data_IF_746490708183
#
_entry.id   IF_746490708183
#
_cell.length_a   1.000
_cell.length_b   1.000
_cell.length_c   1.000
_cell.angle_alpha   90.00
_cell.angle_beta   90.00
_cell.angle_gamma   90.00
#
_symmetry.space_group_name_H-M   'P 1'
#
loop_
_entity.id
_entity.type
_entity.pdbx_description
1 polymer ?
#
# COMPACT_ATOMS: atom_id res chain seq x y z
N UNK A 1 34.43 -28.93 -72.38
CA UNK A 1 34.79 -27.84 -73.52
C UNK A 1 35.60 -26.80 -71.80
N UNK A 2 37.00 -26.80 -72.02
CA UNK A 2 37.70 -26.01 -71.10
C UNK A 2 37.35 -26.38 -69.41
N UNK A 3 38.82 -26.63 -69.10
CA UNK A 3 39.60 -25.82 -67.94
C UNK A 3 39.58 -24.27 -67.65
N UNK A 4 40.83 -23.89 -66.80
CA UNK A 4 40.48 -23.89 -65.31
C UNK A 4 40.96 -22.48 -64.88
N UNK A 5 41.16 -21.98 -63.64
CA UNK A 5 42.67 -21.19 -63.04
C UNK A 5 41.78 -19.96 -61.94
N UNK A 6 41.84 -19.86 -61.17
CA UNK A 6 42.87 -19.41 -60.13
C UNK A 6 43.42 -18.05 -60.05
N UNK A 7 43.25 -16.86 -59.15
CA UNK A 7 44.12 -16.01 -58.86
C UNK A 7 44.51 -16.08 -57.59
N UNK A 8 45.41 -16.49 -56.72
CA UNK A 8 45.76 -15.94 -55.29
C UNK A 8 46.37 -14.89 -55.46
N UNK A 9 46.58 -13.79 -54.68
CA UNK A 9 46.80 -12.79 -54.22
C UNK A 9 47.32 -12.58 -52.67
N UNK A 10 48.78 -12.42 -51.76
CA UNK A 10 49.30 -12.61 -50.89
C UNK A 10 49.10 -10.94 -50.72
N UNK A 11 49.99 -10.86 -48.96
CA UNK A 11 50.76 -9.96 -48.56
C UNK A 11 49.78 -8.51 -48.01
N UNK A 12 49.95 -8.05 -47.23
CA UNK A 12 50.67 -8.01 -45.87
C UNK A 12 51.15 -6.12 -46.39
N UNK A 13 51.09 -5.43 -45.71
CA UNK A 13 51.71 -4.36 -44.94
C UNK A 13 51.04 -3.87 -44.13
N UNK A 14 51.64 -3.81 -42.62
CA UNK A 14 52.08 -3.42 -41.76
C UNK A 14 52.48 -1.63 -41.92
N UNK A 15 52.35 -1.20 -40.28
CA UNK A 15 53.02 0.27 -39.80
C UNK A 15 51.75 1.20 -40.10
N UNK A 16 51.05 1.88 -39.12
CA UNK A 16 51.38 3.04 -39.14
C UNK A 16 51.21 3.24 -37.08
N UNK A 17 52.59 3.51 -36.43
CA UNK A 17 52.86 3.82 -35.25
C UNK A 17 53.46 4.99 -35.33
N UNK A 18 53.03 6.28 -34.52
CA UNK A 18 53.72 7.02 -33.87
C UNK A 18 52.76 8.60 -33.20
N UNK A 19 52.95 8.54 -32.37
CA UNK A 19 52.64 10.14 -31.82
C UNK A 19 51.45 11.09 -31.88
N UNK A 20 50.70 11.34 -30.89
CA UNK A 20 50.82 12.24 -30.63
C UNK A 20 50.27 12.89 -29.06
N UNK A 21 51.67 12.42 -28.06
CA UNK A 21 51.67 13.39 -26.80
C UNK A 21 50.44 13.54 -25.42
N UNK A 22 50.60 13.33 -24.44
CA UNK A 22 51.24 13.14 -23.09
C UNK A 22 50.13 14.53 -23.33
N UNK A 23 48.75 14.68 -22.13
CA UNK A 23 48.50 15.51 -21.37
C UNK A 23 48.22 14.91 -20.04
N UNK A 24 48.84 15.10 -19.08
CA UNK A 24 48.50 14.75 -17.80
C UNK A 24 48.31 16.03 -17.23
N UNK A 25 47.50 15.88 -15.95
CA UNK A 25 46.77 17.30 -15.23
C UNK A 25 45.39 17.91 -15.56
N UNK A 26 44.15 17.40 -15.32
CA UNK A 26 43.39 18.16 -13.70
C UNK A 26 42.90 16.60 -13.48
N UNK A 27 43.11 16.44 -12.36
CA UNK A 27 43.37 15.19 -11.10
C UNK A 27 41.49 16.29 -10.93
N UNK A 28 40.79 16.19 -11.76
CA UNK A 28 39.33 15.78 -10.65
C UNK A 28 38.69 14.43 -10.06
N UNK A 29 39.12 14.54 -8.71
CA UNK A 29 38.59 13.55 -7.88
C UNK A 29 37.69 12.78 -8.55
N UNK A 30 37.64 11.69 -8.79
CA UNK A 30 36.86 10.63 -9.60
C UNK A 30 35.53 10.57 -8.96
N UNK A 31 34.51 10.76 -8.58
CA UNK A 31 33.45 10.23 -8.49
C UNK A 31 33.46 8.79 -8.05
N UNK A 32 34.05 8.49 -8.80
CA UNK A 32 34.53 6.26 -8.37
C UNK A 32 35.33 6.18 -7.17
N UNK A 33 36.11 7.50 -7.13
CA UNK A 33 36.87 6.78 -5.42
C UNK A 33 36.41 6.70 -3.96
N UNK A 34 35.23 6.78 -4.56
CA UNK A 34 33.89 6.68 -2.86
C UNK A 34 33.26 5.71 -2.99
N UNK A 35 32.72 5.54 -4.40
CA UNK A 35 32.15 4.27 -4.83
C UNK A 35 32.87 2.61 -3.44
N UNK A 36 31.52 2.21 -2.64
CA UNK A 36 31.90 1.34 -2.04
C UNK A 36 30.85 -0.20 -2.22
N UNK A 37 31.49 -1.61 -2.82
CA UNK A 37 30.96 -2.22 -3.32
C UNK A 37 30.54 -3.53 -2.44
N UNK A 38 29.36 -3.85 -1.90
CA UNK A 38 29.00 -4.66 -0.79
C UNK A 38 28.27 -6.04 -1.39
N UNK A 39 28.69 -7.44 -1.23
CA UNK A 39 28.53 -8.36 -1.91
C UNK A 39 27.61 -9.20 -0.05
N UNK A 40 25.85 -8.60 -0.63
CA UNK A 40 25.06 -9.28 0.31
C UNK A 40 24.05 -10.52 -0.32
N UNK A 41 24.76 -11.91 0.64
CA UNK A 41 23.50 -12.94 0.53
C UNK A 41 23.87 -13.17 -1.01
N UNK A 42 25.18 -12.62 -1.29
CA UNK A 42 25.40 -13.63 -3.07
C UNK A 42 24.87 -12.10 -3.73
N UNK A 43 24.27 -11.37 -3.39
CA UNK A 43 23.85 -9.88 -4.52
C UNK A 43 24.84 -8.64 -4.50
N UNK A 44 25.52 -8.43 -5.58
CA UNK A 44 25.61 -7.26 -5.54
C UNK A 44 25.47 -5.83 -5.75
N UNK A 45 25.72 -5.24 -4.44
CA UNK A 45 25.14 -3.60 -4.25
C UNK A 45 26.29 -2.64 -4.18
N UNK A 46 26.13 -1.61 -5.11
CA UNK A 46 26.98 -0.55 -5.27
C UNK A 46 26.40 1.29 -4.58
N UNK A 47 27.00 1.47 -3.90
CA UNK A 47 26.90 3.01 -3.08
C UNK A 47 28.04 3.37 -3.00
N UNK A 48 27.86 4.43 -2.27
CA UNK A 48 28.74 5.75 -1.92
C UNK A 48 28.82 5.38 -0.35
N UNK A 49 30.20 5.53 0.13
CA UNK A 49 31.30 5.29 1.58
C UNK A 49 29.63 6.01 2.56
N UNK A 50 29.42 7.41 1.96
CA UNK A 50 28.76 8.58 2.40
C UNK A 50 27.03 8.00 2.91
N UNK A 51 26.43 7.25 1.60
CA UNK A 51 25.19 6.59 2.11
C UNK A 51 25.63 5.61 3.52
N UNK A 52 26.59 4.69 3.73
CA UNK A 52 27.10 4.23 4.72
C UNK A 52 26.58 4.59 5.93
N UNK A 53 26.80 5.98 6.26
CA UNK A 53 27.71 6.94 7.55
C UNK A 53 26.04 6.92 8.81
N UNK A 54 25.16 6.40 8.35
CA UNK A 54 24.03 5.77 9.32
C UNK A 54 24.10 4.50 10.38
N UNK A 55 25.41 3.91 9.75
CA UNK A 55 25.52 2.00 10.19
C UNK A 55 26.89 2.09 10.41
N UNK A 56 27.01 2.27 11.90
CA UNK A 56 28.39 2.22 12.51
C UNK A 56 29.10 0.35 12.47
N UNK A 57 28.76 -0.20 12.21
CA UNK A 57 28.87 -1.64 11.39
C UNK A 57 29.08 -1.62 9.61
N UNK A 58 28.17 -1.11 8.97
CA UNK A 58 29.01 -0.78 8.06
C UNK A 58 30.56 -0.34 7.48
N UNK A 59 30.17 1.01 8.07
CA UNK A 59 31.57 1.70 8.21
C UNK A 59 32.80 1.46 8.71
N UNK A 60 32.41 0.22 9.74
CA UNK A 60 33.83 -0.15 10.13
C UNK A 60 34.18 -1.56 9.29
N UNK A 61 33.49 -2.11 8.98
CA UNK A 61 33.25 -3.17 7.87
C UNK A 61 33.94 -2.59 6.14
N UNK A 62 33.40 -1.03 6.12
CA UNK A 62 34.50 -1.01 5.02
C UNK A 62 35.84 0.06 4.77
N UNK A 63 36.22 0.87 6.14
CA UNK A 63 36.97 1.01 6.52
C UNK A 63 38.26 0.06 7.00
N UNK A 64 38.08 -1.10 6.98
CA UNK A 64 38.50 -2.06 7.64
C UNK A 64 39.04 -3.58 6.39
N UNK A 65 38.75 -3.43 5.30
CA UNK A 65 38.11 -4.25 4.09
C UNK A 65 39.48 -3.23 3.48
N UNK A 66 40.35 -4.29 2.79
CA UNK A 66 41.41 -4.36 1.83
C UNK A 66 40.87 -4.83 0.10
N UNK A 67 39.93 -5.53 0.61
CA UNK A 67 39.31 -6.17 -0.70
C UNK A 67 38.16 -5.10 -1.71
N UNK A 68 38.13 -5.00 -2.52
CA UNK A 68 37.56 -4.28 -3.80
C UNK A 68 35.88 -4.67 -3.33
N UNK A 69 35.32 -5.34 -2.90
CA UNK A 69 33.99 -5.77 -2.32
C UNK A 69 34.37 -6.33 -0.90
N UNK A 70 33.09 -5.47 0.05
CA UNK A 70 32.93 -6.07 1.37
C UNK A 70 31.84 -7.35 1.56
N UNK A 71 31.92 -8.33 2.32
CA UNK A 71 31.19 -9.32 2.41
C UNK A 71 30.19 -8.67 3.12
N UNK A 72 29.21 -9.30 3.80
CA UNK A 72 27.79 -8.96 4.48
C UNK A 72 26.81 -10.10 4.28
N UNK A 73 26.96 -11.22 5.33
CA UNK A 73 25.74 -11.99 5.22
C UNK A 73 24.73 -11.53 5.87
N UNK A 74 24.12 -11.36 4.61
CA UNK A 74 22.11 -11.01 5.10
C UNK A 74 21.18 -11.70 3.85
N UNK A 75 20.04 -10.96 4.59
CA UNK A 75 18.90 -10.93 3.07
C UNK A 75 19.11 -9.87 1.72
N UNK A 76 19.40 -9.95 0.84
CA UNK A 76 19.30 -9.22 -0.14
C UNK A 76 18.27 -8.11 -0.63
N UNK A 77 17.18 -9.23 -0.43
CA UNK A 77 15.76 -8.45 -0.60
C UNK A 77 15.46 -7.32 0.45
N UNK A 78 15.61 -7.58 1.55
CA UNK A 78 15.52 -7.09 3.08
C UNK A 78 16.78 -5.55 2.56
N UNK A 79 17.99 -6.07 2.37
CA UNK A 79 18.92 -5.31 2.71
C UNK A 79 18.65 -3.71 1.24
N UNK A 80 17.94 -4.16 0.32
CA UNK A 80 17.06 -3.48 -0.52
C UNK A 80 16.47 -2.15 -0.09
N UNK A 81 15.82 -2.60 1.03
CA UNK A 81 15.08 -1.39 2.17
C UNK A 81 15.84 -0.59 2.57
N UNK A 82 16.73 -1.62 3.46
CA UNK A 82 17.81 -0.59 4.20
C UNK A 82 18.80 0.47 3.59
N UNK A 83 19.06 -0.21 2.54
CA UNK A 83 19.67 1.00 1.44
C UNK A 83 18.75 2.39 1.24
N UNK A 84 17.70 2.08 0.84
CA UNK A 84 16.75 3.38 -0.21
C UNK A 84 16.79 3.89 1.45
N UNK A 85 16.43 3.28 2.58
CA UNK A 85 16.60 4.15 4.64
C UNK A 85 17.71 5.25 4.24
N UNK A 86 19.03 4.36 4.03
CA UNK A 86 20.42 5.00 4.32
C UNK A 86 20.84 6.36 3.25
N UNK A 87 20.23 5.53 1.79
CA UNK A 87 20.03 7.17 0.63
C UNK A 87 19.31 8.24 0.83
N UNK A 88 18.08 7.83 1.65
CA UNK A 88 17.19 8.99 1.09
C UNK A 88 16.46 9.15 2.58
N UNK A 89 16.61 8.65 3.36
CA UNK A 89 16.36 8.69 4.84
C UNK A 89 14.98 8.40 5.08
N UNK A 90 14.36 7.88 3.97
CA UNK A 90 12.94 7.27 4.09
C UNK A 90 12.85 6.00 4.57
N UNK A 91 11.91 6.03 5.68
CA UNK A 91 11.50 4.73 6.52
C UNK A 91 10.58 3.88 5.37
N UNK A 92 11.04 2.78 5.39
CA UNK A 92 10.25 1.71 4.52
C UNK A 92 8.87 1.60 4.88
N UNK A 93 7.60 1.05 4.20
CA UNK A 93 6.13 1.00 4.25
C UNK A 93 5.86 -0.41 4.04
N UNK A 94 5.66 -1.49 4.50
CA UNK A 94 5.12 -2.91 4.39
C UNK A 94 3.69 -2.97 4.46
N UNK A 95 3.01 -2.03 3.63
CA UNK A 95 1.85 -2.13 4.12
C UNK A 95 0.63 -2.35 2.72
N UNK A 96 -0.52 -3.20 2.62
CA UNK A 96 -0.96 -3.66 1.86
C UNK A 96 -2.62 -3.23 1.94
N UNK A 97 -3.43 -2.49 1.53
CA UNK A 97 -4.69 -2.39 1.72
C UNK A 97 -5.35 -3.13 2.47
N UNK A 98 -5.65 -4.66 1.74
CA UNK A 98 -5.93 -6.19 1.78
C UNK A 98 -5.85 -6.79 3.29
N UNK A 99 -4.39 -6.90 3.17
CA UNK A 99 -3.51 -7.78 4.23
C UNK A 99 -3.00 -6.60 5.23
N UNK A 100 -3.68 -5.80 5.12
CA UNK A 100 -2.83 -4.63 6.52
C UNK A 100 -1.33 -4.33 6.20
N UNK A 101 -0.68 -4.34 7.69
CA UNK A 101 1.18 -4.43 7.71
C UNK A 101 1.58 -5.86 7.77
N UNK A 102 2.48 -5.79 6.85
CA UNK A 102 3.57 -7.00 6.88
C UNK A 102 4.53 -6.89 8.32
N UNK A 103 4.06 -7.13 9.32
CA UNK A 103 4.71 -7.71 10.65
C UNK A 103 5.76 -8.58 10.63
N UNK A 104 6.08 -9.60 9.48
CA UNK A 104 6.78 -10.66 9.53
C UNK A 104 7.95 -9.60 8.61
N UNK A 105 7.67 -9.04 7.77
CA UNK A 105 9.10 -8.16 7.07
C UNK A 105 9.26 -6.89 8.55
N UNK A 106 8.90 -6.20 9.00
CA UNK A 106 9.06 -5.57 10.12
C UNK A 106 9.99 -6.32 10.80
N UNK A 107 9.86 -7.37 11.67
CA UNK A 107 10.47 -8.02 12.38
C UNK A 107 11.78 -8.53 12.03
N UNK A 108 12.18 -8.86 10.72
CA UNK A 108 12.81 -9.30 10.04
C UNK A 108 14.02 -8.11 9.89
N UNK A 109 13.09 -6.51 9.24
CA UNK A 109 14.06 -6.02 9.21
C UNK A 109 14.52 -5.06 10.33
N UNK A 110 13.93 -5.21 11.68
CA UNK A 110 14.22 -4.80 13.06
C UNK A 110 15.66 -5.64 13.53
N UNK A 111 15.52 -6.87 13.24
CA UNK A 111 17.15 -7.83 13.57
C UNK A 111 17.68 -6.65 12.24
N UNK A 112 17.84 -6.77 11.32
CA UNK A 112 18.78 -6.31 10.94
C UNK A 112 19.84 -5.19 10.89
N UNK A 113 18.20 -4.13 10.69
CA UNK A 113 18.72 -2.83 11.75
C UNK A 113 19.65 -2.72 12.82
N UNK A 114 19.52 -3.46 13.82
CA UNK A 114 20.12 -3.78 15.34
C UNK A 114 21.44 -4.44 15.01
N UNK A 115 21.71 -5.45 14.23
CA UNK A 115 22.75 -6.18 13.56
C UNK A 115 23.81 -4.89 13.21
N UNK A 116 23.36 -4.67 11.80
CA UNK A 116 23.93 -3.57 11.53
C UNK A 116 23.89 -1.71 11.71
N UNK A 117 23.64 -2.02 13.42
CA UNK A 117 23.61 -0.80 13.74
C UNK A 117 23.49 0.20 13.84
N UNK A 118 22.21 0.69 12.82
CA UNK A 118 21.32 1.42 12.24
C UNK A 118 20.12 1.46 13.13
N UNK A 119 20.82 2.36 14.18
CA UNK A 119 19.86 2.69 15.68
C UNK A 119 18.33 3.37 15.13
N UNK A 120 18.47 4.41 14.31
CA UNK A 120 17.01 5.28 14.08
C UNK A 120 16.03 4.39 13.36
N UNK A 121 16.24 3.75 12.97
CA UNK A 121 15.84 2.68 11.79
C UNK A 121 15.51 1.55 12.83
N UNK A 122 15.89 1.20 14.05
CA UNK A 122 15.41 -0.10 14.71
C UNK A 122 14.81 0.83 15.50
N UNK A 123 15.12 2.30 16.15
CA UNK A 123 14.29 2.41 17.15
C UNK A 123 12.64 3.20 16.42
N UNK A 124 12.52 2.97 15.35
CA UNK A 124 11.19 3.56 14.60
C UNK A 124 10.61 2.71 14.35
N UNK A 125 11.47 1.48 14.03
CA UNK A 125 10.51 -0.20 13.93
C UNK A 125 9.59 -0.80 15.30
N UNK A 126 10.84 -0.45 16.37
CA UNK A 126 10.33 -0.56 17.62
C UNK A 126 9.31 0.30 18.53
N UNK A 127 9.32 1.41 18.28
CA UNK A 127 8.08 2.11 18.59
C UNK A 127 6.96 2.07 17.67
N UNK A 128 6.74 1.05 16.66
CA UNK A 128 5.54 1.14 16.07
C UNK A 128 5.43 2.18 15.16
N UNK A 129 6.16 2.74 14.82
CA UNK A 129 5.97 4.37 14.16
C UNK A 129 5.64 4.64 13.05
N UNK A 130 5.29 3.25 12.28
CA UNK A 130 5.12 2.79 10.66
C UNK A 130 3.27 2.74 10.82
N UNK A 131 3.22 2.33 12.00
CA UNK A 131 1.42 2.57 11.99
C UNK A 131 0.43 3.56 11.93
N UNK A 132 1.64 4.82 12.41
CA UNK A 132 1.22 6.23 12.33
C UNK A 132 1.28 6.67 10.83
N UNK A 133 1.88 6.10 10.36
CA UNK A 133 2.16 6.47 8.17
C UNK A 133 0.33 5.82 7.70
N UNK A 134 0.03 4.86 8.21
CA UNK A 134 -1.65 5.06 7.48
C UNK A 134 -2.70 5.35 8.18
N UNK A 135 -3.38 5.93 8.19
CA UNK A 135 -4.43 6.64 8.62
C UNK A 135 -5.91 5.83 8.12
N UNK A 136 -6.68 5.35 8.81
CA UNK A 136 -8.04 4.46 8.10
C UNK A 136 -9.07 5.98 8.75
N UNK A 137 -9.70 6.24 7.62
CA UNK A 137 -10.95 7.19 7.78
C UNK A 137 -12.04 6.33 7.60
N UNK A 138 -13.00 6.29 8.62
CA UNK A 138 -14.38 5.25 8.69
C UNK A 138 -15.57 6.56 8.62
N UNK A 139 -16.32 6.54 7.71
CA UNK A 139 -17.63 7.39 7.76
C UNK A 139 -18.71 6.27 7.42
N UNK A 140 -19.50 6.64 8.73
CA UNK A 140 -20.84 5.60 9.13
C UNK A 140 -21.83 6.52 8.42
N UNK A 141 -23.44 6.39 8.01
CA UNK A 141 -24.21 6.74 8.17
C UNK A 141 -25.42 5.49 7.99
N UNK A 142 -26.79 6.39 8.32
CA UNK A 142 -28.05 5.53 8.36
C UNK A 142 -28.49 5.48 7.21
N UNK A 143 -28.46 4.71 5.91
CA UNK A 143 -30.43 4.54 5.04
C UNK A 143 -31.22 3.92 5.69
N UNK A 144 -32.67 4.91 5.46
CA UNK A 144 -33.65 4.48 6.20
C UNK A 144 -34.81 4.34 4.52
N UNK A 145 -35.55 2.86 5.40
CA UNK A 145 -36.78 2.25 4.36
C UNK A 145 -35.96 1.62 3.23
N UNK A 146 -35.04 1.14 3.59
CA UNK A 146 -34.39 0.80 2.33
C UNK A 146 -35.22 -0.70 1.58
N UNK A 147 -35.17 -0.55 0.56
CA UNK A 147 -35.23 -2.10 -0.14
C UNK A 147 -34.28 -3.27 -0.19
N UNK A 148 -34.13 -4.26 0.94
CA UNK A 148 -33.44 -4.93 0.90
C UNK A 148 -32.94 -5.33 -0.93
N UNK A 149 -33.83 -5.74 -1.56
CA UNK A 149 -33.86 -6.66 -3.10
C UNK A 149 -33.25 -5.75 -3.67
N UNK A 150 -32.97 -4.38 -3.93
CA UNK A 150 -32.83 -3.35 -4.86
C UNK A 150 -31.70 -2.33 -4.39
N UNK A 151 -30.98 -3.50 -3.08
CA UNK A 151 -29.52 -2.76 -2.48
C UNK A 151 -28.39 -3.47 -3.19
N UNK A 152 -28.45 -3.03 -4.63
CA UNK A 152 -27.25 -3.30 -5.28
C UNK A 152 -26.30 -3.32 -4.92
N UNK A 153 -26.00 -3.32 -3.49
CA UNK A 153 -24.14 -3.58 -3.23
C UNK A 153 -23.68 -4.25 -4.43
N UNK A 154 -22.82 -4.02 -5.24
CA UNK A 154 -21.96 -5.78 -5.67
C UNK A 154 -21.77 -6.38 -5.20
N UNK A 155 -22.25 -7.71 -5.58
CA UNK A 155 -21.77 -8.56 -4.64
C UNK A 155 -20.36 -8.81 -4.23
N UNK A 156 -19.81 -8.36 -4.76
CA UNK A 156 -18.14 -8.25 -4.12
C UNK A 156 -18.14 -7.40 -3.44
N UNK A 157 -17.87 -7.35 -2.22
CA UNK A 157 -17.33 -6.55 -1.23
C UNK A 157 -16.22 -6.09 -1.83
N UNK A 158 -16.65 -4.84 -2.30
CA UNK A 158 -15.15 -3.78 -2.74
C UNK A 158 -15.24 -3.32 -1.11
N UNK A 159 -13.72 -3.07 -0.89
CA UNK A 159 -13.13 -2.47 0.63
C UNK A 159 -13.13 -0.94 1.00
N UNK A 160 -13.97 -0.13 0.08
CA UNK A 160 -14.41 1.00 1.11
C UNK A 160 -15.66 0.59 1.94
N UNK A 161 -16.60 -0.45 1.83
CA UNK A 161 -18.03 -0.60 2.23
C UNK A 161 -18.09 -1.64 3.36
N UNK A 162 -18.59 -1.42 4.24
CA UNK A 162 -19.42 -2.58 5.16
C UNK A 162 -20.95 -1.78 5.36
N UNK A 163 -22.04 -2.99 4.93
CA UNK A 163 -23.49 -2.88 4.77
C UNK A 163 -23.93 -3.83 5.90
N UNK A 164 -24.79 -3.38 6.82
CA UNK A 164 -25.59 -4.23 8.04
C UNK A 164 -26.94 -3.78 7.92
N UNK A 165 -27.64 -4.78 7.02
CA UNK A 165 -29.35 -4.56 6.75
C UNK A 165 -30.04 -4.87 8.42
N UNK A 166 -31.06 -4.26 9.00
CA UNK A 166 -31.62 -4.74 10.46
C UNK A 166 -32.96 -4.35 9.95
N UNK A 167 -33.99 -4.88 10.09
CA UNK A 167 -35.43 -5.42 10.02
C UNK A 167 -35.87 -4.79 11.24
N UNK A 168 -36.84 -3.97 11.15
CA UNK A 168 -37.43 -2.54 12.39
C UNK A 168 -38.98 -2.98 11.89
N UNK A 169 -39.80 -2.36 12.98
CA UNK A 169 -41.07 -3.00 12.91
C UNK A 169 -41.50 -1.17 12.94
N UNK A 170 -42.59 -0.56 12.02
CA UNK A 170 -43.46 0.39 12.11
C UNK A 170 -45.32 0.43 12.10
N UNK A 171 -45.37 0.84 12.98
CA UNK A 171 -46.86 0.92 13.28
C UNK A 171 -47.36 1.57 11.98
N UNK A 172 -48.45 1.08 10.97
CA UNK A 172 -48.88 1.67 10.07
C UNK A 172 -50.17 1.37 10.43
N UNK A 173 -51.11 2.64 10.04
CA UNK A 173 -52.45 2.75 10.27
C UNK A 173 -53.08 1.89 8.61
N UNK A 174 -54.33 1.29 8.95
CA UNK A 174 -55.11 0.73 8.40
C UNK A 174 -56.50 1.09 7.84
N UNK A 175 -56.16 2.01 6.82
CA UNK A 175 -57.58 2.66 6.02
C UNK A 175 -58.61 1.35 5.98
N UNK A 176 -59.89 1.56 6.48
CA UNK A 176 -60.91 0.49 6.28
C UNK A 176 -60.93 0.13 5.19
N UNK A 177 -60.95 1.13 4.57
CA UNK A 177 -61.02 0.83 2.93
C UNK A 177 -59.79 0.38 2.34
N UNK A 178 -58.83 0.28 2.69
CA UNK A 178 -57.18 0.02 1.94
C UNK A 178 -57.11 1.19 0.70
N UNK A 179 -57.33 2.23 1.14
CA UNK A 179 -56.64 3.32 0.32
C UNK A 179 -55.35 3.79 0.40
N UNK A 180 -55.01 3.96 -0.09
CA UNK A 180 -53.39 3.56 -0.30
C UNK A 180 -52.72 5.07 0.27
N UNK A 181 -53.27 6.42 0.19
CA UNK A 181 -53.17 7.66 0.39
C UNK A 181 -53.07 8.14 1.92
N UNK A 182 -54.51 6.93 2.59
CA UNK A 182 -54.60 7.46 3.92
C UNK A 182 -53.95 6.63 4.68
N UNK A 183 -52.43 8.28 5.15
CA UNK A 183 -51.36 7.37 5.88
C UNK A 183 -51.54 7.16 7.35
N UNK A 184 -52.65 8.08 7.74
CA UNK A 184 -53.11 8.62 9.49
C UNK A 184 -54.85 8.29 9.80
N UNK A 185 -55.19 8.40 10.76
CA UNK A 185 -57.10 8.12 10.93
C UNK A 185 -57.30 9.86 10.47
N UNK A 186 -56.82 10.81 10.56
CA UNK A 186 -57.21 11.75 10.18
C UNK A 186 -57.65 11.96 8.75
N UNK A 187 -57.05 10.75 7.69
CA UNK A 187 -57.46 10.88 6.03
C UNK A 187 -58.52 10.33 5.71
N UNK A 188 -59.05 9.76 6.94
CA UNK A 188 -60.02 9.09 6.82
C UNK A 188 -61.83 9.47 6.84
N UNK A 189 -62.27 9.75 5.54
CA UNK A 189 -63.99 10.62 5.83
C UNK A 189 -64.98 9.55 6.03
N UNK A 190 -65.90 10.21 6.06
CA UNK A 190 -67.15 9.39 6.18
C UNK A 190 -67.34 8.08 5.94
N UNK A 191 -66.93 8.31 4.67
CA UNK A 191 -67.16 6.99 3.73
C UNK A 191 -66.56 5.77 4.49
N UNK A 192 -65.11 5.97 4.77
CA UNK A 192 -64.23 4.87 5.98
C UNK A 192 -65.03 4.19 7.16
N UNK A 193 -65.34 5.08 7.91
CA UNK A 193 -66.01 4.86 9.37
C UNK A 193 -66.90 4.01 9.06
N UNK A 194 -68.07 4.32 7.89
CA UNK A 194 -68.97 3.22 7.59
C UNK A 194 -68.30 1.99 7.75
N UNK A 195 -67.16 1.76 6.66
CA UNK A 195 -67.14 0.56 6.40
C UNK A 195 -66.46 0.00 7.79
N UNK A 196 -65.90 0.49 8.82
CA UNK A 196 -65.38 0.12 9.96
C UNK A 196 -66.61 -0.50 11.22
N UNK A 197 -67.51 0.79 10.67
CA UNK A 197 -68.64 0.05 11.42
C UNK A 197 -69.42 -1.13 10.73
N UNK A 198 -69.25 -1.77 9.74
CA UNK A 198 -70.33 -2.60 8.87
C UNK A 198 -69.12 -4.29 9.63
N UNK A 199 -68.05 -4.09 9.32
CA UNK A 199 -66.78 -4.80 9.57
C UNK A 199 -66.95 -5.36 11.18
N UNK A 200 -67.40 -6.36 11.57
CA UNK A 200 -67.23 -7.00 12.99
C UNK A 200 -65.85 -7.12 13.19
N UNK A 201 -64.92 -6.83 12.54
CA UNK A 201 -63.58 -6.93 12.64
C UNK A 201 -62.84 -5.94 13.45
N UNK A 202 -62.75 -7.09 14.64
CA UNK A 202 -61.69 -5.84 16.19
C UNK A 202 -60.33 -6.14 15.89
N UNK A 203 -59.76 -6.38 14.45
CA UNK A 203 -58.69 -5.92 14.20
C UNK A 203 -57.95 -4.48 14.20
N UNK A 204 -56.89 -4.96 15.13
CA UNK A 204 -55.72 -3.41 15.49
C UNK A 204 -55.86 -2.19 14.41
N UNK A 205 -56.60 -1.06 14.82
CA UNK A 205 -56.41 -0.43 13.74
C UNK A 205 -55.15 0.28 13.09
N UNK A 206 -53.75 -0.42 13.65
CA UNK A 206 -52.65 -0.45 13.03
C UNK A 206 -51.90 -2.11 13.06
N UNK A 207 -51.06 -1.98 11.74
CA UNK A 207 -50.64 -2.88 11.17
C UNK A 207 -49.02 -2.99 12.10
N UNK A 208 -48.09 -3.52 12.68
CA UNK A 208 -47.24 -3.49 12.26
C UNK A 208 -46.20 -4.41 11.05
N UNK A 209 -45.99 -3.05 10.30
CA UNK A 209 -45.37 -3.87 9.15
C UNK A 209 -43.56 -3.76 9.41
N UNK A 210 -43.03 -4.67 8.79
CA UNK A 210 -41.55 -4.95 8.84
C UNK A 210 -40.96 -3.66 7.80
N UNK A 211 -39.79 -3.15 8.26
CA UNK A 211 -39.27 -1.97 7.36
C UNK A 211 -37.89 -2.43 7.62
N UNK A 212 -37.24 -2.11 6.37
CA UNK A 212 -35.55 -2.27 6.87
C UNK A 212 -35.18 -0.87 6.70
N UNK A 213 -33.66 -0.93 7.47
CA UNK A 213 -32.96 0.06 7.29
C UNK A 213 -31.53 -0.54 7.47
N UNK A 214 -30.27 0.27 6.50
CA UNK A 214 -29.32 -0.07 6.21
C UNK A 214 -28.23 0.59 6.56
N UNK A 215 -27.45 0.23 8.06
CA UNK A 215 -25.89 0.61 8.81
C UNK A 215 -24.95 0.44 7.65
N UNK A 216 -24.45 1.70 6.91
CA UNK A 216 -23.50 1.56 6.01
C UNK A 216 -22.10 2.59 6.67
N UNK A 217 -21.03 1.76 7.01
CA UNK A 217 -19.93 2.25 7.00
C UNK A 217 -18.78 2.03 5.72
N UNK A 218 -18.45 3.37 5.16
CA UNK A 218 -17.41 3.06 4.64
C UNK A 218 -15.84 3.80 4.70
N UNK A 219 -15.18 2.90 4.43
CA UNK A 219 -13.72 3.29 4.96
C UNK A 219 -13.19 3.61 4.08
N UNK A 220 -12.04 4.39 3.80
CA UNK A 220 -11.06 4.82 3.15
C UNK A 220 -9.72 4.79 4.13
N UNK A 221 -8.57 4.94 3.10
CA UNK A 221 -7.01 4.93 3.44
C UNK A 221 -5.93 5.96 2.69
N UNK A 222 -5.84 6.23 3.98
CA UNK A 222 -4.67 7.74 3.35
C UNK A 222 -3.07 7.11 4.17
N UNK A 223 -2.41 7.72 3.08
CA UNK A 223 -0.44 7.23 3.54
C UNK A 223 -0.08 8.90 3.90
N UNK A 224 0.56 8.38 4.61
CA UNK A 224 0.87 9.97 5.10
C UNK A 224 2.65 9.79 4.62
N UNK A 225 2.59 10.15 3.44
CA UNK A 225 4.08 10.06 2.79
C UNK A 225 5.10 11.21 3.44
N UNK A 226 4.82 12.22 4.01
CA UNK A 226 5.61 12.91 4.45
C UNK A 226 6.22 12.60 5.56
N UNK A 227 5.50 11.75 6.75
CA UNK A 227 6.11 11.33 7.90
C UNK A 227 6.98 9.94 7.75
N UNK A 228 7.49 9.89 6.44
CA UNK A 228 8.21 8.39 6.12
C UNK A 228 9.44 8.83 6.17
N UNK A 229 9.79 10.24 6.13
CA UNK A 229 11.09 11.20 5.60
C UNK A 229 11.97 11.15 7.24
N UNK A 230 12.92 10.63 7.60
CA UNK A 230 13.76 10.88 8.68
C UNK A 230 13.99 12.29 8.43
N UNK A 231 13.76 12.77 9.83
CA UNK A 231 14.10 14.46 10.08
C UNK A 231 15.07 14.33 10.34
N UNK A 232 16.26 14.71 9.68
CA UNK A 232 17.55 15.15 9.78
C UNK A 232 18.01 15.76 11.14
#
# INVERSE_FOLDING_TARGET
>A
MAHPLEDSFNSSEASDESEFSLISADSGASDDDNLVYLSVGGQTFVTLEETLRESEYLRQLTSRSTDERCFVDGDPELFKHILRYLRHGQFPLFYKENSGFDYGKYHNLLNESKRLKIQKLANWIEREEFKKLVKIHLRSFTLKHVDPDRLYLPSYIYEPYSVQIFSLMERRYNCPRKIPVHKEPWDCGRKCWKVKACTRDDGSEYTNVPYHNAYVTEKSITIDRKAMIARK
#
